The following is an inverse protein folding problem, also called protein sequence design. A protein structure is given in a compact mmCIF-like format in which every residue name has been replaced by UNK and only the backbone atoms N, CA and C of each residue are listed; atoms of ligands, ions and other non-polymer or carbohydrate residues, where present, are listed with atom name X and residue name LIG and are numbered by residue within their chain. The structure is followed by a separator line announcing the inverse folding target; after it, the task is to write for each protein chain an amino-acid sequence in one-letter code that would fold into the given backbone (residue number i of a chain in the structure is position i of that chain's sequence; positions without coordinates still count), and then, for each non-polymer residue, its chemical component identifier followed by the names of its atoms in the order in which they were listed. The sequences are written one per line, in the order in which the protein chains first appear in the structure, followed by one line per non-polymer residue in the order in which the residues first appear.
data_IF_409978673189
#
_entry.id   IF_409978673189
#
_cell.length_a   1.000
_cell.length_b   1.000
_cell.length_c   1.000
_cell.angle_alpha   90.00
_cell.angle_beta   90.00
_cell.angle_gamma   90.00
#
_symmetry.space_group_name_H-M   'P 1'
#
loop_
_entity.id
_entity.type
_entity.pdbx_description
1 polymer ?
#
# COMPACT_ATOMS: atom_id res chain seq x y z
N UNK A 1 -93.44 -29.94 -87.27
CA UNK A 1 -92.67 -29.64 -86.51
C UNK A 1 -92.00 -30.79 -86.25
N UNK A 2 -91.15 -31.53 -86.88
CA UNK A 2 -90.48 -33.23 -86.45
C UNK A 2 -89.14 -32.57 -85.35
N UNK A 3 -89.14 -33.23 -84.78
CA UNK A 3 -88.05 -33.64 -83.23
C UNK A 3 -86.49 -32.92 -84.08
N UNK A 4 -86.26 -31.79 -83.51
CA UNK A 4 -84.65 -31.62 -82.97
C UNK A 4 -84.53 -32.38 -81.43
N UNK A 5 -85.02 -33.45 -81.02
CA UNK A 5 -84.93 -34.34 -79.94
C UNK A 5 -83.17 -35.28 -80.04
N UNK A 6 -82.60 -35.06 -81.25
CA UNK A 6 -81.76 -36.44 -81.85
C UNK A 6 -80.27 -36.40 -81.01
N UNK A 7 -80.03 -35.29 -80.28
CA UNK A 7 -78.54 -35.28 -80.22
C UNK A 7 -78.43 -35.48 -78.86
N UNK A 8 -79.05 -35.71 -78.14
CA UNK A 8 -79.24 -36.69 -76.80
C UNK A 8 -79.77 -38.01 -77.12
N UNK A 9 -78.55 -39.00 -77.84
CA UNK A 9 -78.47 -39.95 -77.89
C UNK A 9 -79.06 -41.06 -77.33
N UNK A 10 -79.77 -41.61 -76.26
CA UNK A 10 -80.01 -42.53 -75.71
C UNK A 10 -78.97 -43.69 -75.71
N UNK A 11 -78.41 -44.30 -76.51
CA UNK A 11 -77.26 -44.85 -76.89
C UNK A 11 -75.72 -44.05 -75.70
N UNK A 12 -75.64 -42.58 -75.81
CA UNK A 12 -74.82 -42.37 -75.49
C UNK A 12 -74.70 -41.58 -73.33
N UNK A 13 -75.64 -42.20 -73.18
CA UNK A 13 -75.49 -41.83 -71.82
C UNK A 13 -74.48 -42.36 -71.04
N UNK A 14 -73.61 -41.84 -70.65
CA UNK A 14 -72.22 -41.92 -69.38
C UNK A 14 -72.97 -43.31 -68.48
N UNK A 15 -71.91 -43.71 -67.81
CA UNK A 15 -71.99 -44.89 -66.89
C UNK A 15 -72.35 -44.07 -65.35
N UNK A 16 -73.26 -45.06 -65.11
CA UNK A 16 -73.98 -43.90 -63.66
C UNK A 16 -72.96 -43.67 -62.34
N UNK A 17 -71.54 -45.13 -62.83
CA UNK A 17 -70.87 -44.70 -61.35
C UNK A 17 -70.05 -43.31 -61.63
N UNK A 18 -69.72 -42.75 -62.93
CA UNK A 18 -68.61 -42.26 -63.09
C UNK A 18 -69.63 -40.31 -62.80
N UNK A 19 -69.26 -40.24 -61.84
CA UNK A 19 -69.64 -39.30 -61.02
C UNK A 19 -69.69 -37.60 -62.14
N UNK A 20 -68.21 -37.23 -62.45
CA UNK A 20 -68.14 -36.48 -63.02
C UNK A 20 -69.07 -36.31 -64.28
N UNK A 21 -68.33 -37.73 -65.07
CA UNK A 21 -69.60 -37.65 -66.90
C UNK A 21 -71.16 -37.94 -65.96
N UNK A 22 -71.56 -37.53 -65.42
CA UNK A 22 -73.07 -38.12 -64.90
C UNK A 22 -73.55 -36.72 -64.98
N UNK A 23 -72.77 -35.82 -63.82
CA UNK A 23 -73.06 -34.32 -63.68
C UNK A 23 -72.84 -33.69 -65.08
N UNK A 24 -71.68 -33.55 -65.60
CA UNK A 24 -71.59 -33.04 -67.28
C UNK A 24 -72.74 -33.29 -67.49
N UNK A 25 -73.01 -34.26 -67.92
CA UNK A 25 -74.62 -35.11 -68.87
C UNK A 25 -75.74 -34.08 -68.37
N UNK A 26 -75.89 -34.06 -67.38
CA UNK A 26 -77.17 -33.38 -66.23
C UNK A 26 -77.26 -32.19 -66.55
N UNK A 27 -76.07 -30.87 -66.68
CA UNK A 27 -75.93 -29.81 -66.76
C UNK A 27 -75.70 -29.31 -68.37
N UNK A 28 -75.63 -30.23 -69.08
CA UNK A 28 -75.52 -30.52 -70.87
C UNK A 28 -76.83 -30.01 -71.14
N UNK A 29 -77.90 -31.09 -70.64
CA UNK A 29 -78.69 -31.60 -71.14
C UNK A 29 -80.01 -30.21 -70.65
N UNK A 30 -79.77 -29.53 -69.53
CA UNK A 30 -80.26 -28.65 -69.16
C UNK A 30 -80.32 -27.53 -69.55
N UNK A 31 -78.21 -26.92 -69.86
CA UNK A 31 -78.65 -25.71 -70.68
C UNK A 31 -78.76 -25.91 -71.80
N UNK A 32 -79.17 -26.92 -72.79
CA UNK A 32 -79.49 -27.47 -74.07
C UNK A 32 -81.19 -26.94 -74.34
N UNK A 33 -82.01 -27.79 -73.76
CA UNK A 33 -83.13 -27.80 -73.37
C UNK A 33 -84.18 -26.77 -72.58
N UNK A 34 -83.42 -26.49 -71.68
CA UNK A 34 -84.31 -25.89 -70.11
C UNK A 34 -83.08 -24.68 -69.81
N UNK A 35 -82.91 -23.75 -70.27
CA UNK A 35 -81.23 -23.19 -70.17
C UNK A 35 -81.61 -21.85 -68.38
N UNK A 36 -83.39 -21.73 -69.05
CA UNK A 36 -83.70 -21.47 -67.96
C UNK A 36 -83.40 -21.47 -66.90
N UNK A 37 -83.45 -22.78 -66.36
CA UNK A 37 -83.16 -24.20 -65.20
C UNK A 37 -81.64 -23.83 -64.49
N UNK A 38 -80.73 -23.50 -65.46
CA UNK A 38 -79.57 -23.43 -65.57
C UNK A 38 -78.94 -22.87 -63.54
N UNK A 39 -79.46 -21.60 -63.32
CA UNK A 39 -79.06 -20.97 -62.23
C UNK A 39 -80.20 -21.86 -61.24
N UNK A 40 -80.62 -22.70 -61.17
CA UNK A 40 -81.48 -23.18 -59.87
C UNK A 40 -80.66 -24.80 -59.76
N UNK A 41 -79.44 -25.10 -60.53
CA UNK A 41 -79.26 -26.48 -60.60
C UNK A 41 -78.50 -26.40 -58.70
N UNK A 42 -77.81 -25.97 -58.36
CA UNK A 42 -76.88 -25.66 -57.36
C UNK A 42 -78.10 -25.73 -56.52
N UNK A 43 -79.12 -24.58 -56.33
CA UNK A 43 -79.86 -24.91 -55.38
C UNK A 43 -80.72 -25.52 -54.84
N UNK A 44 -81.17 -26.31 -56.42
CA UNK A 44 -81.69 -28.11 -56.29
C UNK A 44 -80.57 -29.16 -55.71
N UNK A 45 -79.55 -29.13 -56.03
CA UNK A 45 -78.91 -30.10 -55.41
C UNK A 45 -78.50 -30.16 -54.14
N UNK A 46 -78.43 -28.73 -53.46
CA UNK A 46 -78.65 -28.83 -52.13
C UNK A 46 -79.74 -29.29 -51.34
N UNK A 47 -81.02 -28.41 -51.89
CA UNK A 47 -81.88 -29.37 -51.19
C UNK A 47 -82.59 -31.10 -51.50
N UNK A 48 -81.87 -31.53 -52.50
CA UNK A 48 -81.56 -33.08 -52.61
C UNK A 48 -80.57 -33.55 -51.61
N UNK A 49 -79.40 -32.69 -51.34
CA UNK A 49 -78.54 -32.81 -50.13
C UNK A 49 -79.04 -33.30 -48.78
N UNK A 50 -80.12 -32.05 -48.33
CA UNK A 50 -81.02 -32.20 -47.00
C UNK A 50 -81.98 -33.45 -47.09
N UNK A 51 -82.62 -33.16 -48.11
CA UNK A 51 -83.59 -34.15 -48.24
C UNK A 51 -83.35 -35.65 -48.26
N UNK A 52 -82.10 -36.25 -48.72
CA UNK A 52 -81.57 -37.49 -49.18
C UNK A 52 -80.97 -37.95 -47.71
N UNK A 53 -80.18 -36.80 -47.14
CA UNK A 53 -79.66 -37.19 -45.83
C UNK A 53 -80.69 -38.14 -44.78
N UNK A 54 -81.84 -37.30 -44.29
CA UNK A 54 -82.55 -38.06 -43.38
C UNK A 54 -83.02 -39.35 -44.05
N UNK A 55 -82.91 -39.39 -45.11
CA UNK A 55 -84.00 -40.88 -45.94
C UNK A 55 -83.15 -42.04 -45.91
N UNK A 56 -81.64 -41.50 -45.92
CA UNK A 56 -80.40 -42.81 -45.83
C UNK A 56 -80.67 -43.03 -43.92
N UNK A 57 -80.59 -41.91 -43.32
CA UNK A 57 -80.55 -42.32 -41.92
C UNK A 57 -81.64 -42.95 -41.87
N UNK A 58 -82.74 -42.81 -41.91
CA UNK A 58 -84.12 -43.34 -40.95
C UNK A 58 -83.92 -44.66 -41.92
N UNK A 59 -83.37 -45.42 -43.01
CA UNK A 59 -83.13 -46.70 -43.41
C UNK A 59 -81.86 -47.10 -42.71
N UNK A 60 -81.40 -46.67 -41.42
CA UNK A 60 -80.06 -47.32 -40.69
C UNK A 60 -78.98 -47.53 -41.33
N UNK A 61 -78.62 -46.75 -42.65
CA UNK A 61 -77.70 -46.84 -43.25
C UNK A 61 -76.45 -45.91 -41.96
N UNK A 62 -75.22 -46.37 -41.89
CA UNK A 62 -74.38 -45.58 -41.38
C UNK A 62 -73.16 -45.14 -41.78
N UNK A 63 -73.16 -46.11 -43.08
CA UNK A 63 -72.14 -46.07 -44.04
C UNK A 63 -73.19 -46.03 -45.32
N UNK A 64 -72.71 -44.78 -45.92
CA UNK A 64 -73.27 -44.89 -47.60
C UNK A 64 -72.21 -44.55 -48.19
N UNK A 65 -71.98 -45.87 -49.85
CA UNK A 65 -70.68 -45.45 -50.50
C UNK A 65 -70.95 -44.47 -51.31
N UNK A 66 -70.26 -43.69 -51.68
CA UNK A 66 -70.03 -42.31 -52.67
C UNK A 66 -70.77 -42.11 -53.61
N UNK A 67 -70.76 -43.01 -54.64
CA UNK A 67 -70.78 -43.27 -55.86
C UNK A 67 -72.41 -43.43 -55.61
N UNK A 68 -73.04 -44.40 -54.54
CA UNK A 68 -74.33 -44.34 -54.83
C UNK A 68 -74.91 -43.07 -54.21
N UNK A 69 -74.63 -42.85 -52.92
CA UNK A 69 -75.09 -41.63 -52.47
C UNK A 69 -74.97 -40.21 -53.70
N UNK A 70 -73.91 -39.60 -54.16
CA UNK A 70 -74.33 -38.83 -55.50
C UNK A 70 -75.03 -39.11 -56.08
N UNK A 71 -75.31 -40.18 -56.82
CA UNK A 71 -76.27 -40.73 -57.75
C UNK A 71 -77.75 -40.42 -57.40
N UNK A 72 -77.93 -41.08 -55.85
CA UNK A 72 -79.23 -40.51 -55.13
C UNK A 72 -79.37 -38.83 -54.98
N UNK A 73 -78.56 -38.31 -54.77
CA UNK A 73 -78.65 -36.38 -55.08
C UNK A 73 -79.08 -36.47 -56.02
N UNK A 74 -78.31 -36.82 -56.97
CA UNK A 74 -78.85 -36.35 -58.61
C UNK A 74 -79.96 -36.70 -59.26
N UNK A 75 -80.01 -37.96 -58.74
CA UNK A 75 -81.56 -38.38 -59.47
C UNK A 75 -82.62 -37.78 -58.60
N UNK A 76 -82.38 -37.12 -57.45
CA UNK A 76 -83.24 -36.29 -56.57
C UNK A 76 -83.49 -34.62 -57.15
N UNK A 77 -82.39 -34.35 -57.73
CA UNK A 77 -81.84 -33.15 -58.27
C UNK A 77 -83.14 -33.13 -59.70
N UNK A 78 -82.95 -33.90 -60.65
CA UNK A 78 -83.62 -34.22 -61.60
C UNK A 78 -85.05 -34.21 -61.36
N UNK A 79 -85.54 -35.19 -60.05
CA UNK A 79 -87.09 -34.93 -60.36
C UNK A 79 -87.27 -33.52 -59.73
N UNK A 80 -86.53 -33.04 -58.64
CA UNK A 80 -86.74 -31.42 -58.21
C UNK A 80 -86.97 -30.21 -59.23
N UNK A 81 -86.13 -30.36 -60.25
CA UNK A 81 -85.95 -29.05 -61.27
C UNK A 81 -86.94 -29.07 -62.47
N UNK A 82 -87.59 -30.49 -62.89
CA UNK A 82 -88.77 -30.67 -63.75
C UNK A 82 -90.27 -31.11 -63.15
N UNK A 83 -90.37 -30.72 -61.99
CA UNK A 83 -91.29 -31.25 -61.18
C UNK A 83 -92.54 -30.28 -61.26
N UNK A 84 -92.06 -28.84 -61.84
CA UNK A 84 -92.88 -28.03 -62.34
C UNK A 84 -93.57 -27.94 -63.96
N UNK A 85 -92.81 -29.21 -64.78
CA UNK A 85 -93.21 -29.48 -65.85
C UNK A 85 -94.58 -30.66 -65.72
N UNK A 86 -94.91 -31.53 -64.84
CA UNK A 86 -95.46 -32.71 -64.71
C UNK A 86 -95.30 -33.81 -65.30
N UNK A 87 -96.12 -33.95 -66.02
CA UNK A 87 -96.28 -35.17 -67.13
C UNK A 87 -95.47 -34.68 -68.27
N UNK A 88 -94.76 -33.76 -68.33
CA UNK A 88 -93.97 -33.43 -69.39
C UNK A 88 -92.71 -33.32 -68.92
N UNK A 89 -92.46 -33.74 -67.50
CA UNK A 89 -90.66 -33.84 -67.42
C UNK A 89 -89.93 -34.84 -68.14
N UNK A 90 -89.14 -34.95 -68.20
CA UNK A 90 -87.95 -35.33 -68.87
C UNK A 90 -87.58 -37.15 -68.14
N UNK A 91 -87.45 -38.29 -68.54
CA UNK A 91 -87.18 -39.45 -67.83
C UNK A 91 -86.01 -39.39 -67.14
N UNK A 92 -85.56 -39.82 -66.11
CA UNK A 92 -84.28 -39.81 -65.23
C UNK A 92 -84.04 -40.81 -66.62
N UNK A 93 -82.53 -40.83 -67.16
CA UNK A 93 -81.77 -41.06 -68.56
C UNK A 93 -80.89 -42.91 -68.16
N UNK A 94 -80.82 -42.80 -66.61
CA UNK A 94 -80.42 -44.09 -66.09
C UNK A 94 -81.50 -45.28 -65.77
N UNK A 95 -81.36 -46.07 -66.61
CA UNK A 95 -82.06 -47.50 -66.07
C UNK A 95 -81.60 -48.33 -64.91
N UNK A 96 -80.56 -48.46 -64.71
CA UNK A 96 -79.39 -49.22 -63.83
C UNK A 96 -79.28 -47.97 -62.71
N UNK A 97 -79.62 -48.27 -61.57
CA UNK A 97 -78.71 -47.97 -60.30
C UNK A 97 -77.59 -48.32 -60.13
N UNK A 98 -76.27 -47.40 -59.95
CA UNK A 98 -75.08 -48.20 -58.94
C UNK A 98 -75.04 -49.32 -57.88
N UNK A 99 -74.40 -49.88 -57.91
CA UNK A 99 -74.74 -50.75 -56.44
C UNK A 99 -74.48 -50.52 -55.24
N UNK A 100 -75.59 -50.29 -54.70
CA UNK A 100 -75.94 -49.35 -53.21
C UNK A 100 -74.89 -50.14 -52.22
N UNK A 101 -74.15 -51.14 -52.56
CA UNK A 101 -72.75 -51.72 -51.20
C UNK A 101 -71.31 -51.36 -51.73
N UNK A 102 -71.47 -50.92 -52.99
CA UNK A 102 -69.95 -50.34 -53.73
C UNK A 102 -69.05 -49.86 -53.12
N UNK A 103 -68.49 -49.98 -51.91
CA UNK A 103 -67.77 -49.09 -51.30
C UNK A 103 -65.89 -48.74 -51.96
N UNK A 104 -66.15 -49.39 -53.71
CA UNK A 104 -64.83 -48.72 -54.15
C UNK A 104 -64.41 -47.54 -54.25
N UNK A 105 -65.29 -46.20 -54.26
CA UNK A 105 -64.94 -45.23 -53.85
C UNK A 105 -65.00 -44.53 -52.31
N UNK A 106 -64.89 -45.59 -51.62
CA UNK A 106 -65.19 -45.13 -49.96
C UNK A 106 -67.26 -44.77 -49.54
N UNK A 107 -66.82 -43.90 -48.31
CA UNK A 107 -68.00 -44.04 -47.90
C UNK A 107 -67.87 -42.33 -48.44
N UNK A 108 -69.60 -41.93 -48.46
CA UNK A 108 -70.12 -40.30 -49.14
C UNK A 108 -69.38 -39.38 -48.10
N UNK A 109 -68.36 -38.37 -48.45
CA UNK A 109 -67.90 -37.29 -47.39
C UNK A 109 -69.11 -36.42 -47.24
N UNK A 110 -69.90 -36.08 -47.87
CA UNK A 110 -71.07 -35.50 -47.70
C UNK A 110 -72.38 -35.44 -46.78
N UNK A 111 -72.68 -37.54 -46.72
CA UNK A 111 -73.39 -38.03 -45.92
C UNK A 111 -72.55 -38.10 -44.84
N UNK A 112 -71.03 -38.25 -44.48
CA UNK A 112 -70.62 -38.37 -43.28
C UNK A 112 -70.08 -37.20 -42.10
N UNK A 113 -70.11 -36.01 -43.30
CA UNK A 113 -69.82 -34.38 -42.58
C UNK A 113 -71.29 -34.16 -41.85
N UNK A 114 -72.38 -34.44 -42.74
CA UNK A 114 -73.55 -34.66 -41.96
C UNK A 114 -73.90 -35.56 -40.93
N UNK A 115 -73.51 -36.30 -40.80
CA UNK A 115 -74.08 -37.10 -39.52
C UNK A 115 -73.44 -36.73 -38.18
N UNK A 116 -72.10 -36.24 -38.67
CA UNK A 116 -71.47 -35.45 -37.75
C UNK A 116 -71.62 -34.03 -37.11
N UNK A 117 -72.30 -33.26 -37.76
CA UNK A 117 -73.11 -32.22 -37.63
C UNK A 117 -74.47 -32.19 -36.62
N UNK A 118 -75.08 -33.29 -37.31
CA UNK A 118 -75.75 -33.86 -36.63
C UNK A 118 -75.87 -34.83 -35.10
N UNK A 119 -74.33 -34.71 -34.40
CA UNK A 119 -74.18 -35.67 -33.85
C UNK A 119 -74.41 -37.39 -34.11
N UNK A 120 -74.65 -37.95 -35.15
CA UNK A 120 -74.61 -39.29 -34.95
C UNK A 120 -73.61 -40.12 -34.82
N UNK A 121 -73.89 -41.33 -34.95
CA UNK A 121 -72.33 -42.10 -35.09
C UNK A 121 -71.88 -42.29 -36.60
N UNK A 122 -70.32 -41.93 -36.39
CA UNK A 122 -70.07 -42.56 -37.87
C UNK A 122 -68.92 -43.41 -37.66
N UNK A 123 -68.99 -44.43 -38.81
CA UNK A 123 -67.52 -45.78 -38.22
C UNK A 123 -66.26 -44.38 -38.85
N UNK A 124 -64.99 -44.63 -37.48
CA UNK A 124 -63.91 -44.13 -37.52
C UNK A 124 -63.09 -44.58 -38.85
N UNK A 125 -62.38 -43.75 -39.69
CA UNK A 125 -62.04 -44.26 -40.84
C UNK A 125 -60.82 -44.38 -40.49
N UNK A 126 -60.57 -45.38 -41.63
CA UNK A 126 -58.75 -46.09 -41.06
C UNK A 126 -57.66 -45.44 -40.53
N UNK A 127 -57.59 -44.37 -41.00
CA UNK A 127 -56.98 -43.02 -40.94
C UNK A 127 -56.76 -42.87 -39.43
N UNK A 128 -58.30 -42.54 -38.63
CA UNK A 128 -58.53 -42.27 -37.63
C UNK A 128 -58.03 -43.29 -36.12
N UNK A 129 -58.61 -44.54 -36.61
CA UNK A 129 -58.25 -45.46 -35.63
C UNK A 129 -55.96 -45.24 -35.90
N UNK A 130 -55.98 -45.39 -37.12
CA UNK A 130 -53.88 -45.36 -37.38
C UNK A 130 -54.00 -44.35 -36.23
N UNK A 131 -54.16 -43.30 -36.38
CA UNK A 131 -53.86 -42.03 -35.14
C UNK A 131 -54.29 -41.88 -34.07
N UNK A 132 -55.63 -42.65 -33.56
CA UNK A 132 -55.54 -43.15 -32.36
C UNK A 132 -54.71 -44.13 -31.66
N UNK A 133 -54.22 -44.54 -32.77
CA UNK A 133 -53.08 -45.94 -32.09
C UNK A 133 -52.01 -45.29 -31.42
N UNK A 134 -51.27 -44.26 -32.50
CA UNK A 134 -50.21 -43.79 -32.88
C UNK A 134 -50.23 -42.41 -31.50
N UNK A 135 -51.63 -42.19 -30.63
CA UNK A 135 -51.23 -41.06 -30.17
C UNK A 135 -51.76 -41.70 -28.73
N UNK A 136 -52.03 -43.03 -28.35
CA UNK A 136 -51.76 -44.06 -27.38
C UNK A 136 -50.16 -44.61 -26.90
N UNK A 137 -50.06 -44.85 -28.32
CA UNK A 137 -48.69 -44.96 -28.33
C UNK A 137 -47.57 -44.29 -28.06
N UNK A 138 -47.73 -42.57 -28.01
CA UNK A 138 -46.99 -41.32 -27.60
C UNK A 138 -47.01 -41.01 -26.07
N UNK A 139 -48.38 -41.19 -25.83
CA UNK A 139 -49.06 -41.17 -24.17
C UNK A 139 -48.46 -41.98 -23.44
N UNK A 140 -47.90 -43.22 -24.14
CA UNK A 140 -47.12 -44.38 -23.14
C UNK A 140 -46.27 -44.04 -23.10
N UNK A 141 -45.28 -43.65 -24.22
CA UNK A 141 -43.75 -43.00 -24.29
C UNK A 141 -43.95 -42.31 -23.65
N UNK A 142 -44.67 -40.83 -23.47
CA UNK A 142 -44.43 -39.68 -22.50
C UNK A 142 -44.75 -40.52 -21.29
N UNK A 143 -45.90 -40.83 -20.30
CA UNK A 143 -45.78 -41.15 -19.04
C UNK A 143 -44.49 -42.18 -18.84
N UNK A 144 -44.02 -43.02 -19.34
CA UNK A 144 -42.54 -43.91 -19.25
C UNK A 144 -41.44 -42.58 -18.69
N UNK A 145 -41.30 -41.87 -20.00
CA UNK A 145 -40.64 -40.84 -19.57
C UNK A 145 -40.50 -39.90 -18.31
N UNK A 146 -41.87 -39.58 -18.35
CA UNK A 146 -42.28 -38.67 -16.84
C UNK A 146 -41.73 -39.85 -15.64
N UNK A 147 -41.97 -40.71 -15.64
CA UNK A 147 -41.65 -41.79 -14.91
C UNK A 147 -40.04 -42.16 -14.54
N UNK A 148 -39.36 -42.20 -15.48
CA UNK A 148 -38.03 -42.08 -15.64
C UNK A 148 -37.66 -40.62 -14.92
N UNK A 149 -37.65 -39.42 -15.39
CA UNK A 149 -37.60 -38.13 -14.92
C UNK A 149 -37.66 -37.94 -13.52
N UNK A 150 -38.84 -38.73 -13.03
CA UNK A 150 -38.95 -38.32 -11.24
C UNK A 150 -38.50 -39.42 -10.49
N UNK A 151 -38.21 -40.50 -11.31
CA UNK A 151 -36.83 -41.28 -10.30
C UNK A 151 -35.39 -40.48 -10.26
N UNK A 152 -35.07 -39.80 -11.40
CA UNK A 152 -33.99 -38.77 -11.56
C UNK A 152 -33.82 -37.61 -10.53
N UNK A 153 -35.16 -36.89 -10.53
CA UNK A 153 -35.58 -35.66 -9.40
C UNK A 153 -34.94 -36.63 -7.87
N UNK A 154 -35.93 -37.56 -7.67
CA UNK A 154 -35.69 -38.35 -6.24
C UNK A 154 -34.07 -38.55 -6.05
N UNK A 155 -33.17 -39.10 -7.11
CA UNK A 155 -31.54 -39.20 -6.83
C UNK A 155 -31.38 -38.35 -6.57
N UNK A 156 -31.38 -37.08 -7.12
CA UNK A 156 -30.74 -35.80 -7.10
C UNK A 156 -31.21 -35.27 -5.60
N UNK A 157 -32.23 -35.26 -5.65
CA UNK A 157 -32.86 -35.03 -4.33
C UNK A 157 -32.28 -35.32 -3.02
N UNK A 158 -31.74 -37.02 -3.31
CA UNK A 158 -31.25 -37.61 -2.09
C UNK A 158 -29.71 -37.27 -2.45
N UNK A 159 -29.09 -36.84 -3.39
CA UNK A 159 -27.89 -36.77 -3.21
C UNK A 159 -27.47 -35.18 -2.78
N UNK A 160 -27.99 -34.00 -3.25
CA UNK A 160 -28.02 -32.81 -2.34
C UNK A 160 -28.43 -32.92 -0.80
N UNK A 161 -29.26 -33.91 -0.47
CA UNK A 161 -29.30 -34.10 0.91
C UNK A 161 -28.23 -34.53 1.76
N UNK A 162 -27.39 -35.84 1.07
CA UNK A 162 -26.38 -35.95 1.94
C UNK A 162 -25.09 -34.93 1.29
N UNK A 163 -25.15 -34.38 0.59
CA UNK A 163 -23.82 -32.89 0.33
C UNK A 163 -24.22 -32.20 1.03
N UNK A 164 -25.56 -31.64 1.61
CA UNK A 164 -25.80 -30.73 2.93
C UNK A 164 -25.36 -31.41 4.03
N UNK A 165 -25.77 -32.95 4.45
CA UNK A 165 -25.42 -33.58 5.85
C UNK A 165 -24.10 -32.96 5.82
N UNK A 166 -23.08 -33.83 4.90
CA UNK A 166 -21.98 -33.86 4.67
C UNK A 166 -20.79 -32.25 4.92
N UNK A 167 -21.58 -30.87 4.09
CA UNK A 167 -20.88 -29.90 4.42
C UNK A 167 -21.21 -29.22 6.15
N UNK A 168 -22.81 -30.17 5.98
CA UNK A 168 -22.96 -29.67 8.09
C UNK A 168 -21.96 -30.54 8.83
N UNK A 169 -21.81 -31.24 8.81
CA UNK A 169 -20.50 -31.95 9.51
C UNK A 169 -19.20 -31.39 9.31
N UNK A 170 -18.73 -30.71 8.23
CA UNK A 170 -17.47 -30.37 7.90
C UNK A 170 -17.21 -29.05 8.87
N UNK A 171 -18.26 -28.02 8.99
CA UNK A 171 -18.99 -26.85 9.19
C UNK A 171 -18.41 -27.30 10.62
N UNK A 172 -19.19 -28.37 11.62
CA UNK A 172 -19.29 -28.23 12.65
C UNK A 172 -17.85 -28.86 13.34
N UNK A 173 -16.97 -29.41 12.80
CA UNK A 173 -15.55 -29.89 12.96
C UNK A 173 -15.01 -28.51 12.78
N UNK A 174 -14.78 -27.57 11.76
CA UNK A 174 -14.58 -26.19 11.77
C UNK A 174 -15.03 -25.68 12.97
N UNK A 175 -16.22 -25.06 13.37
CA UNK A 175 -16.45 -24.82 14.53
C UNK A 175 -15.70 -25.44 15.79
N UNK A 176 -15.80 -26.83 16.08
CA UNK A 176 -15.24 -27.17 16.68
C UNK A 176 -13.37 -26.87 16.87
N UNK A 177 -12.81 -27.01 15.67
CA UNK A 177 -11.78 -26.50 15.75
C UNK A 177 -11.36 -25.00 15.95
N UNK A 178 -12.27 -24.14 15.74
CA UNK A 178 -12.15 -22.79 15.93
C UNK A 178 -12.05 -22.65 17.49
N UNK A 179 -13.02 -22.91 17.80
CA UNK A 179 -13.42 -23.27 19.81
C UNK A 179 -12.25 -23.79 20.44
N UNK A 180 -11.42 -24.91 19.71
CA UNK A 180 -10.17 -25.62 20.22
C UNK A 180 -9.08 -24.30 20.28
N UNK A 181 -8.93 -23.62 18.93
CA UNK A 181 -7.57 -22.70 19.31
C UNK A 181 -8.31 -21.28 19.96
N UNK A 182 -9.45 -21.08 20.03
CA UNK A 182 -9.45 -19.83 21.21
C UNK A 182 -9.39 -20.47 22.45
N UNK A 183 -9.41 -21.74 22.87
CA UNK A 183 -9.05 -22.02 24.27
C UNK A 183 -7.62 -22.29 24.27
N UNK A 184 -6.71 -22.25 23.40
CA UNK A 184 -5.41 -21.93 23.12
C UNK A 184 -4.79 -21.00 23.18
N UNK A 185 -5.64 -20.19 22.65
CA UNK A 185 -5.32 -18.96 22.39
C UNK A 185 -4.98 -18.01 23.77
N UNK A 186 -6.04 -18.40 24.82
CA UNK A 186 -6.48 -17.53 25.90
C UNK A 186 -5.69 -18.55 26.60
N UNK A 187 -4.91 -19.86 26.66
CA UNK A 187 -4.40 -20.42 27.42
C UNK A 187 -3.05 -19.52 27.57
N UNK A 188 -2.49 -19.12 26.07
CA UNK A 188 -1.57 -18.52 25.77
C UNK A 188 -1.23 -16.90 26.20
N UNK A 189 -2.56 -16.18 26.36
CA UNK A 189 -2.64 -15.07 26.94
C UNK A 189 -2.32 -15.22 28.47
N UNK A 190 -2.93 -16.13 28.92
CA UNK A 190 -2.96 -16.49 30.47
C UNK A 190 -1.43 -16.51 30.62
N UNK A 191 -0.14 -17.60 30.05
CA UNK A 191 1.23 -17.57 30.36
C UNK A 191 1.89 -16.77 29.95
N UNK A 192 1.38 -15.98 28.72
CA UNK A 192 1.81 -14.55 28.71
C UNK A 192 1.79 -13.82 29.39
N UNK A 193 0.78 -13.43 30.47
CA UNK A 193 0.53 -12.54 31.28
C UNK A 193 1.19 -12.91 32.56
N UNK A 194 1.33 -14.00 33.10
CA UNK A 194 2.06 -14.44 34.06
C UNK A 194 3.66 -14.48 33.83
N UNK A 195 4.16 -14.24 32.46
CA UNK A 195 5.66 -13.62 32.06
C UNK A 195 6.20 -12.61 32.45
N UNK A 196 5.34 -11.84 32.37
CA UNK A 196 5.43 -10.27 33.03
C UNK A 196 5.51 -9.91 34.20
N UNK A 197 5.81 -11.28 35.12
CA UNK A 197 6.64 -11.58 36.33
C UNK A 197 7.77 -11.05 35.88
N UNK A 198 7.66 -12.15 35.20
CA UNK A 198 9.59 -12.89 35.41
C UNK A 198 10.34 -11.43 34.20
N UNK A 199 9.48 -10.52 33.26
CA UNK A 199 10.08 -9.67 32.82
C UNK A 199 10.20 -8.46 33.71
N UNK A 200 9.40 -8.12 34.55
CA UNK A 200 9.51 -7.29 36.10
C UNK A 200 10.94 -7.21 36.95
N UNK A 201 11.26 -8.67 37.59
CA UNK A 201 12.09 -9.26 37.88
C UNK A 201 13.23 -8.92 37.42
N UNK A 202 13.38 -9.62 35.96
CA UNK A 202 14.77 -9.12 34.99
C UNK A 202 14.86 -7.63 34.93
N UNK A 203 14.02 -6.92 34.96
CA UNK A 203 14.08 -5.50 34.73
C UNK A 203 14.95 -4.75 35.84
N UNK A 204 14.53 -5.28 37.15
CA UNK A 204 14.54 -4.60 38.02
C UNK A 204 16.30 -5.44 38.69
N UNK A 205 16.74 -6.53 38.17
CA UNK A 205 17.49 -7.14 38.47
C UNK A 205 18.59 -6.41 37.14
N UNK A 206 18.31 -5.91 36.49
CA UNK A 206 18.92 -5.15 35.36
C UNK A 206 19.25 -4.10 35.78
N UNK A 207 18.73 -3.22 36.63
CA UNK A 207 18.53 -1.84 37.07
C UNK A 207 19.61 -1.94 38.50
N UNK A 208 19.30 -3.00 39.11
CA UNK A 208 20.64 -3.33 39.92
C UNK A 208 22.04 -3.74 39.55
N UNK A 209 22.10 -4.07 38.50
CA UNK A 209 23.59 -4.55 38.19
C UNK A 209 23.91 -3.27 37.42
N UNK A 210 23.16 -2.49 36.91
CA UNK A 210 23.53 -1.11 35.91
C UNK A 210 24.36 -0.40 37.68
N UNK A 211 23.34 -0.21 38.62
CA UNK A 211 24.26 0.51 39.78
C UNK A 211 25.04 -0.48 40.53
N UNK A 212 25.62 -1.31 40.49
CA UNK A 212 26.46 -2.00 40.88
C UNK A 212 27.94 -1.82 39.92
N UNK A 213 27.49 -1.61 38.41
CA UNK A 213 28.41 -1.35 37.51
C UNK A 213 29.03 0.15 37.72
N UNK A 214 28.29 0.80 38.09
CA UNK A 214 28.33 2.72 38.17
C UNK A 214 29.63 2.42 39.86
N UNK A 215 28.87 1.59 40.80
CA UNK A 215 29.65 1.79 41.81
C UNK A 215 30.64 1.32 41.77
N UNK A 216 30.94 -0.08 40.54
CA UNK A 216 32.80 -0.36 40.12
C UNK A 216 32.99 0.41 39.34
N UNK A 217 32.43 1.55 38.91
CA UNK A 217 33.42 2.42 37.93
C UNK A 217 33.87 3.76 39.06
N UNK A 218 32.86 3.94 40.19
CA UNK A 218 33.60 5.22 40.88
C UNK A 218 34.69 4.51 41.72
N UNK A 219 35.02 3.17 42.50
CA UNK A 219 35.94 2.35 43.27
C UNK A 219 36.90 2.22 42.00
N UNK A 220 36.88 2.29 41.16
CA UNK A 220 37.73 1.63 39.84
C UNK A 220 38.70 3.18 39.68
N UNK A 221 37.97 4.49 39.40
CA UNK A 221 38.15 5.63 39.18
C UNK A 221 38.89 6.39 40.75
N UNK A 222 38.79 5.92 41.97
CA UNK A 222 39.29 6.21 43.19
C UNK A 222 40.71 5.52 43.13
N UNK A 223 40.70 4.09 42.93
CA UNK A 223 41.82 3.19 42.85
C UNK A 223 42.79 4.00 41.98
N UNK A 224 42.63 4.40 40.63
CA UNK A 224 43.57 5.03 39.88
C UNK A 224 44.28 6.14 40.67
N UNK A 225 43.28 6.97 40.60
CA UNK A 225 43.74 8.26 41.60
C UNK A 225 44.43 8.04 42.48
N UNK A 226 44.61 7.08 43.68
CA UNK A 226 45.43 6.21 44.94
C UNK A 226 46.33 6.01 43.80
N UNK A 227 46.62 5.33 43.27
CA UNK A 227 47.67 4.80 42.18
C UNK A 227 48.57 6.09 41.53
N UNK A 228 48.27 7.15 40.96
CA UNK A 228 48.75 8.30 40.63
C UNK A 228 49.31 9.18 41.70
N UNK A 229 48.88 8.99 42.85
CA UNK A 229 49.04 9.92 43.92
C UNK A 229 50.79 9.07 44.46
N UNK A 230 50.50 7.55 44.47
CA UNK A 230 51.82 6.87 45.01
C UNK A 230 53.25 6.75 43.95
N UNK A 231 52.46 7.02 42.63
CA UNK A 231 53.58 6.95 41.70
C UNK A 231 54.23 8.65 42.03
N UNK A 232 53.41 10.02 41.70
CA UNK A 232 53.90 10.76 42.50
C UNK A 232 54.67 11.12 43.52
N UNK A 233 54.00 10.37 44.69
CA UNK A 233 55.10 10.49 45.65
C UNK A 233 56.41 9.08 45.47
N UNK A 234 56.39 8.43 44.87
CA UNK A 234 57.86 7.50 44.42
C UNK A 234 58.27 8.38 44.01
N UNK A 235 58.10 9.35 42.52
CA UNK A 235 58.78 10.47 42.08
C UNK A 235 59.84 11.13 42.49
N UNK A 236 58.89 11.70 44.01
CA UNK A 236 59.36 12.24 44.82
C UNK A 236 60.58 11.49 45.37
N UNK A 237 60.56 10.63 45.64
CA UNK A 237 61.54 9.87 46.79
C UNK A 237 62.40 9.85 45.88
N UNK A 238 62.34 9.07 44.81
CA UNK A 238 63.35 9.09 43.66
C UNK A 238 64.46 10.81 43.57
N UNK A 239 63.37 11.49 43.40
CA UNK A 239 64.48 12.41 42.91
C UNK A 239 65.16 13.39 44.57
N UNK A 240 64.63 13.13 45.81
CA UNK A 240 65.46 12.95 46.91
C UNK A 240 66.58 11.92 47.33
N UNK A 241 66.05 10.87 46.78
CA UNK A 241 67.33 9.95 46.69
C UNK A 241 68.67 10.22 45.69
N UNK A 242 68.57 10.96 44.47
CA UNK A 242 69.21 11.77 43.70
C UNK A 242 70.19 13.03 44.23
N UNK A 243 68.99 13.68 45.41
CA UNK A 243 69.78 14.66 45.92
C UNK A 243 70.73 14.33 46.72
N UNK A 244 70.24 13.24 47.68
CA UNK A 244 71.09 12.66 48.78
C UNK A 244 72.61 12.04 48.09
N UNK A 245 72.37 10.52 46.95
CA UNK A 245 73.76 10.85 46.03
C UNK A 245 74.72 11.57 45.74
N UNK A 246 74.34 12.90 45.19
CA UNK A 246 74.79 13.90 44.53
C UNK A 246 75.39 14.83 46.09
N UNK A 247 74.58 14.80 47.07
CA UNK A 247 75.43 15.09 48.03
C UNK A 247 76.83 15.09 48.16
N UNK A 248 77.58 13.58 48.49
CA UNK A 248 78.97 13.63 49.24
C UNK A 248 79.32 14.19 48.30
N UNK A 249 79.43 14.43 46.74
CA UNK A 249 79.94 14.53 45.78
C UNK A 249 80.01 16.42 46.03
N UNK A 250 78.88 16.89 46.62
CA UNK A 250 79.04 18.52 46.55
C UNK A 250 79.85 19.25 47.97
N UNK A 251 79.24 17.67 48.84
CA UNK A 251 80.24 17.98 50.24
C UNK A 251 81.84 17.83 49.90
N UNK A 252 82.55 16.64 49.29
CA UNK A 252 83.60 16.47 48.99
C UNK A 252 84.05 17.68 48.33
N UNK A 253 83.71 17.91 46.81
CA UNK A 253 84.00 19.21 46.40
C UNK A 253 83.47 20.59 47.30
N UNK A 254 83.28 20.77 48.10
CA UNK A 254 83.07 21.92 49.59
C UNK A 254 84.40 21.64 50.27
N UNK A 255 84.65 20.21 51.08
CA UNK A 255 85.59 19.97 51.25
C UNK A 255 87.27 20.40 51.11
N UNK A 256 87.03 20.07 49.53
CA UNK A 256 88.52 20.22 48.56
C UNK A 256 88.87 21.71 48.42
N UNK A 257 87.43 22.30 48.70
CA UNK A 257 87.32 24.20 48.07
C UNK A 257 87.86 25.18 49.67
N UNK A 258 87.29 24.05 50.69
CA UNK A 258 87.72 24.76 52.09
C UNK A 258 89.15 24.33 52.70
N UNK A 259 90.04 22.94 52.05
CA UNK A 259 91.68 22.81 52.66
C UNK A 259 91.85 23.40 51.52
N UNK A 260 91.59 23.98 50.04
CA UNK A 260 92.28 25.26 49.48
C UNK A 260 92.27 26.53 49.71
N UNK A 261 90.94 26.61 50.53
CA UNK A 261 91.13 28.30 51.16
C UNK A 261 91.60 28.07 52.39
N UNK A 262 92.11 26.93 53.19
CA UNK A 262 92.59 27.35 54.43
C UNK A 262 94.06 27.12 53.97
N UNK A 263 94.72 26.31 52.74
CA UNK A 263 95.77 26.82 52.32
C UNK A 263 96.01 27.95 51.62
N UNK A 264 95.20 28.80 50.95
CA UNK A 264 95.30 30.13 50.70
C UNK A 264 95.04 30.83 52.15
N UNK A 265 94.57 30.65 52.91
CA UNK A 265 94.44 31.41 54.66
C UNK A 265 95.55 31.81 55.11
N UNK A 266 96.36 29.90 55.29
CA UNK A 266 97.47 30.07 55.76
C UNK A 266 98.90 31.21 54.90
N UNK A 267 98.90 30.86 53.55
CA UNK A 267 99.41 32.20 53.10
C UNK A 267 99.18 33.14 52.64
N UNK A 268 98.01 33.07 52.80
CA UNK A 268 97.30 35.03 53.29
C UNK A 268 98.12 35.24 54.67
N UNK A 269 98.37 34.38 55.75
CA UNK A 269 98.39 34.64 57.57
C UNK A 269 100.43 35.05 56.89
N UNK A 270 100.98 34.11 56.45
CA UNK A 270 102.54 34.21 56.02
C UNK A 270 102.36 35.39 55.33
N UNK A 271 101.47 36.11 54.59
CA UNK A 271 101.64 37.11 53.75
C UNK A 271 100.83 38.70 54.58
N UNK A 272 100.27 38.21 55.58
CA UNK A 272 99.73 39.27 56.91
C UNK A 272 100.75 39.27 57.72
N UNK A 273 101.96 38.26 58.19
CA UNK A 273 102.69 38.66 58.76
C UNK A 273 104.19 39.19 57.67
N UNK A 274 104.21 39.58 56.72
CA UNK A 274 105.02 40.16 55.90
C UNK A 274 104.56 41.46 55.55
N UNK A 275 103.10 41.82 55.62
CA UNK A 275 102.48 42.86 54.87
C UNK A 275 102.35 43.60 56.55
N UNK A 276 102.10 42.86 57.78
CA UNK A 276 102.07 43.99 58.86
C UNK A 276 103.38 44.19 59.69
N UNK A 277 104.32 43.46 58.91
CA UNK A 277 105.81 44.89 58.78
C UNK A 277 105.51 45.43 57.88
N UNK A 278 105.07 45.75 56.59
CA UNK A 278 105.21 47.21 55.87
C UNK A 278 104.22 47.73 56.31
N UNK A 279 102.96 47.39 57.17
CA UNK A 279 101.65 48.13 57.56
C UNK A 279 102.62 48.95 58.56
N UNK A 280 103.16 49.14 59.26
CA UNK A 280 103.56 49.13 60.34
C UNK A 280 104.94 50.19 59.92
N UNK A 281 105.30 50.43 58.51
CA UNK A 281 105.77 51.72 57.72
C UNK A 281 105.15 52.26 57.33
N UNK A 282 103.84 51.67 56.50
CA UNK A 282 102.70 52.56 56.12
C UNK A 282 101.83 53.10 56.85
N UNK A 283 101.22 52.71 57.87
CA UNK A 283 100.33 53.33 58.95
C UNK A 283 100.95 54.84 59.54
N UNK A 284 101.81 55.21 58.71
CA UNK A 284 102.33 56.68 58.82
C UNK A 284 101.93 57.52 57.82
N UNK A 285 101.43 57.25 56.79
CA UNK A 285 100.89 57.64 55.63
C UNK A 285 99.51 57.51 55.20
N UNK A 286 98.48 58.25 56.03
CA UNK A 286 97.27 58.52 55.58
C UNK A 286 96.22 57.56 55.64
N UNK A 287 95.28 58.27 56.39
CA UNK A 287 94.34 59.10 56.96
C UNK A 287 93.40 59.28 55.59
N UNK A 288 92.09 58.73 55.58
CA UNK A 288 90.89 59.21 54.89
C UNK A 288 90.29 59.37 53.42
N UNK A 289 89.32 58.88 53.87
CA UNK A 289 87.69 58.96 52.95
C UNK A 289 87.19 58.03 52.25
N UNK A 290 86.14 56.86 52.33
CA UNK A 290 84.46 57.18 52.23
C UNK A 290 83.60 57.61 51.14
N UNK A 291 83.08 56.14 50.83
CA UNK A 291 81.61 56.56 49.91
C UNK A 291 81.42 55.93 48.36
N UNK A 292 80.49 55.83 48.56
CA UNK A 292 79.21 55.20 48.19
C UNK A 292 78.77 53.88 46.97
N UNK A 293 77.36 54.04 47.21
CA UNK A 293 76.28 52.73 46.01
C UNK A 293 75.82 53.82 44.83
N UNK A 294 75.24 53.37 43.92
CA UNK A 294 74.79 53.87 42.87
C UNK A 294 73.23 52.96 42.51
N UNK A 295 72.05 53.73 42.19
CA UNK A 295 71.05 53.62 41.37
C UNK A 295 71.19 54.08 40.16
N UNK A 296 70.13 53.35 39.51
CA UNK A 296 69.98 53.33 38.11
C UNK A 296 68.88 54.40 37.50
N UNK A 297 69.59 55.40 36.70
CA UNK A 297 68.34 56.25 35.79
C UNK A 297 68.31 56.04 34.06
N UNK A 298 67.19 56.29 33.95
CA UNK A 298 66.94 56.06 32.31
C UNK A 298 67.21 57.08 31.59
N UNK A 299 67.77 57.00 30.54
CA UNK A 299 68.37 57.71 29.52
C UNK A 299 67.47 58.05 28.50
N UNK A 300 67.14 59.42 28.16
CA UNK A 300 66.34 60.43 27.04
C UNK A 300 66.94 60.25 25.69
N UNK A 301 66.02 60.27 25.21
CA UNK A 301 65.64 60.35 23.62
C UNK A 301 64.65 59.54 23.15
N UNK A 302 64.18 59.14 21.50
CA UNK A 302 63.45 58.24 21.04
C UNK A 302 62.83 57.38 21.42
N UNK A 303 64.63 56.59 21.87
CA UNK A 303 64.49 55.47 22.32
C UNK A 303 63.63 55.26 24.31
N UNK A 304 63.75 56.26 24.77
CA UNK A 304 63.70 56.58 26.83
C UNK A 304 62.31 57.22 25.88
N UNK A 305 61.68 57.52 25.00
CA UNK A 305 60.02 58.22 25.06
C UNK A 305 59.91 56.35 25.02
N UNK A 306 59.91 55.84 24.21
CA UNK A 306 59.74 54.37 23.97
C UNK A 306 59.19 53.63 25.48
N UNK A 307 60.76 53.32 25.49
CA UNK A 307 60.85 53.02 27.28
C UNK A 307 60.38 53.37 28.36
N UNK A 308 59.84 54.78 28.52
CA UNK A 308 59.00 55.43 29.15
C UNK A 308 57.59 54.96 28.43
N UNK A 309 56.99 54.93 27.48
CA UNK A 309 55.51 54.67 26.75
C UNK A 309 55.57 52.67 27.50
N UNK A 310 56.34 51.73 27.49
CA UNK A 310 56.45 50.48 27.76
C UNK A 310 56.72 50.76 29.11
N UNK A 311 57.03 51.54 30.22
CA UNK A 311 56.88 51.63 31.48
C UNK A 311 55.43 52.19 32.26
N UNK A 312 55.07 52.54 31.65
CA UNK A 312 53.44 53.53 31.93
C UNK A 312 52.70 52.18 31.60
N UNK A 313 53.17 51.02 29.97
CA UNK A 313 51.83 50.56 29.65
C UNK A 313 52.01 48.96 30.72
N UNK A 314 53.33 48.59 30.72
CA UNK A 314 53.63 47.93 32.06
C UNK A 314 53.01 48.14 33.17
N UNK A 315 52.76 49.34 33.81
CA UNK A 315 52.10 49.77 34.93
C UNK A 315 50.67 49.68 35.03
N UNK A 316 50.09 49.84 33.77
CA UNK A 316 48.64 50.05 33.41
C UNK A 316 47.73 48.14 33.04
N UNK A 317 49.09 47.86 32.85
CA UNK A 317 48.88 46.52 32.42
C UNK A 317 48.68 45.10 32.89
N UNK A 318 49.59 45.59 34.04
CA UNK A 318 50.18 44.32 34.78
C UNK A 318 49.57 43.49 36.08
N UNK A 319 47.75 44.20 35.94
CA UNK A 319 46.93 43.11 36.49
C UNK A 319 45.96 42.22 35.73
N UNK A 320 46.37 42.40 34.52
CA UNK A 320 45.80 41.62 33.40
C UNK A 320 46.18 39.99 33.11
N UNK A 321 45.49 39.33 33.33
CA UNK A 321 46.16 37.74 33.34
C UNK A 321 46.50 37.63 32.06
N UNK A 322 47.74 38.10 30.98
CA UNK A 322 47.64 37.71 29.89
C UNK A 322 48.65 36.40 29.74
N UNK A 323 48.58 35.35 28.75
CA UNK A 323 49.26 34.30 28.53
C UNK A 323 50.28 34.66 27.78
N UNK A 324 51.44 34.33 27.56
CA UNK A 324 52.47 35.10 26.98
C UNK A 324 53.28 34.44 25.59
N UNK A 325 52.41 33.20 25.76
CA UNK A 325 52.50 32.37 24.58
C UNK A 325 51.71 32.51 23.23
N UNK A 326 50.22 33.71 23.50
CA UNK A 326 49.89 33.85 22.59
C UNK A 326 50.66 35.16 21.96
N UNK A 327 51.37 35.88 22.60
CA UNK A 327 52.10 37.51 21.70
C UNK A 327 53.34 36.70 21.06
N UNK A 328 53.30 35.32 21.54
CA UNK A 328 54.80 35.09 20.73
C UNK A 328 54.92 35.28 18.82
N UNK A 329 53.44 35.07 18.05
CA UNK A 329 53.00 35.45 17.37
C UNK A 329 53.51 37.01 16.54
N UNK A 330 53.50 38.00 17.81
CA UNK A 330 53.53 39.59 17.20
C UNK A 330 55.22 39.54 17.21
N UNK A 331 55.92 40.34 16.34
CA UNK A 331 56.80 40.87 16.29
C UNK A 331 56.97 42.09 17.79
N UNK A 332 57.81 42.38 18.32
CA UNK A 332 57.35 43.74 19.53
C UNK A 332 56.90 45.04 18.80
N UNK A 333 57.38 45.31 17.64
CA UNK A 333 57.16 46.42 17.57
C UNK A 333 55.63 46.44 16.78
N UNK A 334 55.04 45.46 16.25
CA UNK A 334 53.24 45.08 15.78
C UNK A 334 52.50 45.00 17.11
N UNK A 335 53.01 44.30 18.12
CA UNK A 335 52.22 44.77 19.71
C UNK A 335 52.43 45.85 19.81
N UNK A 336 53.35 46.98 19.84
CA UNK A 336 53.55 48.32 20.28
C UNK A 336 52.56 49.04 19.67
N UNK A 337 52.72 49.06 18.30
CA UNK A 337 51.58 49.75 17.56
C UNK A 337 50.74 49.74 17.00
N UNK A 338 49.61 48.07 17.26
CA UNK A 338 48.76 47.46 17.07
C UNK A 338 47.44 47.59 18.53
N UNK A 339 48.54 47.56 19.26
CA UNK A 339 47.73 46.53 20.35
C UNK A 339 47.39 48.40 21.51
N UNK A 340 48.96 48.80 22.03
CA UNK A 340 49.18 49.44 22.95
C UNK A 340 48.01 50.58 22.71
N UNK A 341 48.01 51.19 21.23
CA UNK A 341 47.14 52.22 21.27
C UNK A 341 45.74 51.76 21.51
N UNK A 342 45.31 50.94 21.44
CA UNK A 342 43.86 50.50 22.11
C UNK A 342 43.32 50.16 23.62
N UNK A 343 44.84 49.88 24.02
CA UNK A 343 44.61 49.41 25.61
C UNK A 343 44.66 50.93 26.17
N UNK A 344 45.17 51.84 25.64
CA UNK A 344 44.95 53.40 26.13
C UNK A 344 43.81 54.06 26.11
N UNK A 345 42.38 53.55 25.51
CA UNK A 345 41.13 53.93 25.17
C UNK A 345 40.36 53.97 26.53
N UNK A 346 39.76 54.98 26.65
CA UNK A 346 39.30 55.92 28.16
C UNK A 346 38.00 54.42 28.19
N UNK A 347 38.13 53.43 29.28
CA UNK A 347 37.20 52.41 29.28
C UNK A 347 37.86 51.14 28.99
N UNK A 348 38.86 50.87 28.23
CA UNK A 348 39.33 49.66 27.39
C UNK A 348 39.84 48.65 28.67
N UNK A 349 40.48 49.25 29.99
CA UNK A 349 40.82 48.63 31.00
C UNK A 349 39.48 47.59 31.41
N UNK A 350 38.69 48.57 31.40
CA UNK A 350 37.33 47.99 32.34
C UNK A 350 36.56 46.67 32.05
N UNK A 351 36.63 47.35 30.12
CA UNK A 351 35.77 46.70 29.07
C UNK A 351 36.34 44.98 28.99
N UNK A 352 37.73 45.21 29.27
CA UNK A 352 38.63 43.75 28.80
C UNK A 352 38.27 43.18 29.99
N UNK A 353 38.45 43.50 31.61
CA UNK A 353 38.06 43.06 32.82
C UNK A 353 36.56 41.93 32.76
N UNK A 354 35.55 42.97 32.24
CA UNK A 354 34.17 42.49 32.24
C UNK A 354 34.21 41.27 30.85
N UNK A 355 35.08 41.19 29.72
CA UNK A 355 35.20 40.40 28.99
C UNK A 355 35.91 39.63 29.38
N UNK A 356 37.24 39.18 30.22
CA UNK A 356 37.58 38.12 30.95
C UNK A 356 36.78 37.49 32.24
N UNK A 357 35.61 38.28 32.75
CA UNK A 357 35.11 37.89 33.80
C UNK A 357 34.11 37.08 33.23
N UNK A 358 33.39 37.03 31.99
CA UNK A 358 32.44 36.28 31.10
C UNK A 358 32.86 35.42 30.41
N UNK A 359 33.99 34.83 30.37
CA UNK A 359 34.57 33.92 30.01
C UNK A 359 34.13 33.58 28.28
N UNK A 360 34.37 33.83 27.97
CA UNK A 360 34.12 33.82 26.04
C UNK A 360 35.14 32.72 25.49
N UNK A 361 34.66 31.96 25.61
CA UNK A 361 35.73 30.91 24.35
C UNK A 361 35.96 31.05 22.60
N UNK A 362 35.09 32.04 22.32
CA UNK A 362 35.10 32.41 20.97
C UNK A 362 36.55 33.64 20.48
N UNK A 363 36.72 33.90 19.63
CA UNK A 363 37.72 34.81 19.24
C UNK A 363 36.81 36.08 18.77
N UNK A 364 37.52 37.31 19.26
CA UNK A 364 36.84 38.00 19.29
C UNK A 364 37.69 39.17 18.75
N UNK A 365 37.25 40.57 17.87
CA UNK A 365 38.12 41.37 17.54
C UNK A 365 37.99 42.69 19.17
N UNK A 366 39.77 42.38 19.34
CA UNK A 366 40.12 43.45 20.34
C UNK A 366 39.64 44.86 20.35
N UNK A 367 39.40 45.49 19.33
CA UNK A 367 38.45 46.58 18.85
C UNK A 367 37.39 46.19 19.58
N UNK A 368 36.77 45.72 19.10
CA UNK A 368 35.21 45.90 19.31
C UNK A 368 35.40 45.33 21.16
N UNK A 369 36.01 44.72 21.76
CA UNK A 369 36.18 44.09 23.18
C UNK A 369 36.76 45.66 24.33
N UNK A 370 37.18 46.40 23.46
CA UNK A 370 37.49 47.38 23.97
C UNK A 370 36.35 48.44 23.95
N UNK A 371 35.64 48.52 22.61
CA UNK A 371 34.95 49.30 22.74
C UNK A 371 33.08 48.99 23.71
N UNK A 372 33.27 47.61 24.10
CA UNK A 372 32.69 47.15 24.93
C UNK A 372 31.03 46.24 23.99
N UNK A 373 31.62 46.21 23.28
CA UNK A 373 30.72 45.50 21.73
C UNK A 373 31.46 44.08 21.40
N UNK A 374 31.29 43.49 23.03
CA UNK A 374 31.88 41.70 22.57
C UNK A 374 31.22 40.97 21.63
N UNK A 375 31.57 40.62 20.83
CA UNK A 375 30.26 40.01 19.37
C UNK A 375 31.58 38.93 18.94
N UNK A 376 31.10 37.67 18.68
CA UNK A 376 31.77 36.42 18.36
C UNK A 376 32.11 36.83 16.47
N UNK A 377 32.98 36.73 16.38
CA UNK A 377 33.50 37.22 14.63
C UNK A 377 33.86 35.86 13.96
N UNK A 378 35.13 35.18 14.81
CA UNK A 378 35.99 34.19 14.35
C UNK A 378 37.10 34.77 13.28
N UNK A 379 37.57 34.54 12.55
CA UNK A 379 38.96 35.13 12.53
C UNK A 379 38.77 36.40 11.54
N UNK A 380 37.71 36.99 11.04
CA UNK A 380 37.23 38.01 10.19
C UNK A 380 36.03 39.14 10.95
N UNK A 381 36.96 39.76 11.29
CA UNK A 381 35.76 41.09 11.70
C UNK A 381 35.05 41.86 10.49
N UNK A 382 34.21 41.91 10.45
CA UNK A 382 32.74 42.56 9.92
C UNK A 382 33.16 44.39 10.01
N UNK A 383 32.91 44.75 11.36
CA UNK A 383 32.92 45.97 11.66
C UNK A 383 34.20 47.09 11.30
N UNK A 384 34.99 46.13 10.81
CA UNK A 384 36.60 47.05 10.90
C UNK A 384 36.98 45.84 9.59
N UNK A 385 37.71 47.09 8.59
CA UNK A 385 38.19 46.99 7.32
C UNK A 385 39.73 46.46 6.70
N UNK A 386 40.40 46.08 7.67
CA UNK A 386 41.93 45.80 8.02
C UNK A 386 42.04 44.60 9.07
N UNK A 387 43.28 44.08 9.43
CA UNK A 387 43.92 43.21 10.02
C UNK A 387 43.32 43.23 11.21
N UNK A 388 42.32 42.67 11.93
CA UNK A 388 42.72 42.94 13.50
C UNK A 388 43.29 42.27 14.39
N UNK A 389 43.51 42.46 15.53
CA UNK A 389 43.72 41.87 16.46
C UNK A 389 42.94 41.00 17.13
N UNK A 390 43.21 39.67 17.49
CA UNK A 390 41.59 38.62 17.92
C UNK A 390 42.04 38.59 19.85
N UNK A 391 41.21 38.35 19.88
CA UNK A 391 41.42 37.57 21.55
C UNK A 391 40.33 36.75 22.04
N UNK A 392 40.78 36.14 23.07
CA UNK A 392 39.68 34.99 23.39
C UNK A 392 40.19 34.79 24.43
N UNK A 393 38.82 34.52 26.01
CA UNK A 393 39.17 33.94 27.07
C UNK A 393 39.68 32.41 27.38
N UNK A 394 41.22 32.22 27.47
CA UNK A 394 41.49 30.60 28.07
C UNK A 394 41.45 30.59 29.59
N UNK A 395 40.76 29.75 29.73
CA UNK A 395 40.74 29.09 31.20
C UNK A 395 42.05 28.00 31.86
N UNK A 396 43.07 28.88 32.37
CA UNK A 396 44.79 27.93 32.57
C UNK A 396 44.01 27.23 34.39
N UNK A 397 45.30 26.99 34.49
CA UNK A 397 45.21 26.16 35.69
C UNK A 397 45.38 27.14 36.79
N UNK A 398 45.81 28.22 36.76
CA UNK A 398 45.57 29.66 37.37
C UNK A 398 44.61 30.81 37.14
N UNK A 399 43.67 30.73 36.45
CA UNK A 399 42.87 30.98 36.45
C UNK A 399 42.46 31.72 34.97
N UNK A 400 41.32 32.28 34.57
CA UNK A 400 41.15 33.23 33.40
C UNK A 400 42.15 33.62 33.07
N UNK A 401 42.93 33.65 31.67
CA UNK A 401 43.46 34.81 31.26
C UNK A 401 43.21 34.97 29.25
N UNK A 402 43.70 36.25 29.34
CA UNK A 402 43.48 36.69 27.48
C UNK A 402 44.54 35.92 26.49
N UNK A 403 44.00 35.31 25.66
CA UNK A 403 44.92 34.83 24.72
C UNK A 403 44.92 36.12 23.52
N UNK A 404 45.70 35.73 22.54
CA UNK A 404 45.96 36.76 21.50
C UNK A 404 46.32 36.13 20.39
N UNK A 405 45.71 36.31 19.47
CA UNK A 405 45.73 35.83 18.20
C UNK A 405 46.01 36.74 17.05
N UNK A 406 47.04 36.92 16.02
CA UNK A 406 47.56 38.13 14.94
C UNK A 406 46.25 37.29 14.14
N UNK A 407 46.08 38.02 12.57
CA UNK A 407 45.67 38.04 11.68
C UNK A 407 46.37 37.04 10.75
N UNK A 408 46.28 35.97 10.83
CA UNK A 408 46.90 35.04 9.33
C UNK A 408 46.57 36.17 8.23
N UNK A 409 47.63 36.84 7.82
CA UNK A 409 47.75 37.53 6.08
C UNK A 409 47.78 35.93 5.07
#
# INVERSE_FOLDING_TARGET
MSSQRDTFDPANVPRPENLGERRGYIDQYIQRFHCDLVPQIEEKRKEALLFMCPVHHDRGMIDVPAVYFEYTIDKTLWRNIFLHLGEQAPAWPWNEDPKKHDMSSGMSTAYREWRIEKGFPVMPNQADRQRAYDLEQQLSNAQQEIERLNLHLQDAKTLQQELKEALQGRLDDKDALLRSKDQEIQRLRIDGSNSGESRQRLSSAHRHNVQLHQQLVVTQTGVTTQRQELETANSRITHLENLLTESPSKVQALETELAKANTRASNAEDNNRYLEGQLRDANTRLAGGQEPQPSIRIPAGPLGELAGMYAVLAREVTDLPILPQGLAFFDLETTAVEVAPLLFRVGAKGNLRSFLAAGPSGYHCLENVVDGIAKPTGYHCRDHKGDCVFVRVVNGAHGAVLDFSGSEK
#
